data_IF_135834671315
#
_entry.id   IF_135834671315
#
_cell.length_a   1.000
_cell.length_b   1.000
_cell.length_c   1.000
_cell.angle_alpha   90.00
_cell.angle_beta   90.00
_cell.angle_gamma   90.00
#
_symmetry.space_group_name_H-M   'P 1'
#
loop_
_entity.id
_entity.type
_entity.pdbx_description
1 polymer ?
#
# COMPACT_ATOMS: atom_id res chain seq x y z
N UNK A 1 16.26 -9.43 -13.61
CA UNK A 1 16.34 -9.11 -12.09
C UNK A 1 15.75 -8.06 -11.97
N UNK A 2 14.52 -8.23 -11.10
CA UNK A 2 14.40 -6.48 -10.67
C UNK A 2 14.93 -6.31 -8.99
N UNK A 3 15.90 -5.53 -9.42
CA UNK A 3 16.97 -4.86 -8.47
C UNK A 3 16.75 -4.05 -7.07
N UNK A 4 15.29 -3.76 -7.26
CA UNK A 4 14.52 -3.03 -6.77
C UNK A 4 13.32 -3.19 -6.98
N UNK A 5 12.45 -3.11 -5.43
CA UNK A 5 11.20 -2.85 -5.58
C UNK A 5 10.89 -1.57 -6.56
N UNK A 6 9.61 -2.16 -7.31
CA UNK A 6 9.07 -0.76 -8.45
C UNK A 6 8.87 0.30 -7.59
N UNK A 7 9.19 1.67 -7.71
CA UNK A 7 8.58 2.66 -6.94
C UNK A 7 7.04 3.01 -7.08
N UNK A 8 6.56 3.18 -6.20
CA UNK A 8 5.21 3.25 -6.11
C UNK A 8 4.93 4.53 -7.21
N UNK A 9 5.68 5.55 -8.10
CA UNK A 9 5.29 6.69 -8.56
C UNK A 9 5.44 5.57 -10.12
N UNK A 10 6.16 4.48 -10.25
CA UNK A 10 6.53 3.87 -11.45
C UNK A 10 5.31 2.56 -11.85
N UNK A 11 4.18 2.41 -10.95
CA UNK A 11 2.85 1.66 -11.23
C UNK A 11 2.30 2.15 -12.43
N UNK A 12 2.16 1.15 -13.35
CA UNK A 12 1.53 1.44 -14.36
C UNK A 12 -0.13 1.95 -13.99
N UNK A 13 0.04 2.37 -15.07
CA UNK A 13 -1.43 3.71 -15.25
C UNK A 13 -2.75 2.57 -15.53
N UNK A 14 -2.28 1.46 -16.50
CA UNK A 14 -3.50 0.58 -16.58
C UNK A 14 -3.85 0.13 -15.73
N UNK A 15 -3.10 0.03 -14.56
CA UNK A 15 -4.52 -0.87 -13.45
C UNK A 15 -5.19 -0.04 -12.75
N UNK A 16 -5.61 1.39 -13.27
CA UNK A 16 -6.50 2.18 -12.86
C UNK A 16 -6.38 2.64 -11.16
N UNK A 17 -5.39 2.73 -10.39
CA UNK A 17 -5.04 3.11 -9.60
C UNK A 17 -5.15 4.48 -9.04
N UNK A 18 -5.17 5.30 -10.37
CA UNK A 18 -4.58 6.68 -10.32
C UNK A 18 -2.87 7.03 -10.06
N UNK A 19 -2.97 7.71 -9.11
CA UNK A 19 -1.59 7.73 -8.88
C UNK A 19 -1.08 6.49 -7.34
N UNK A 20 0.40 6.20 -7.79
CA UNK A 20 0.92 5.12 -7.13
C UNK A 20 0.85 5.59 -5.15
N UNK A 21 0.93 6.29 -5.64
CA UNK A 21 0.84 7.52 -3.62
C UNK A 21 -0.84 7.14 -3.48
N UNK A 22 -1.87 6.87 -4.32
CA UNK A 22 -2.85 6.85 -3.83
C UNK A 22 -2.96 5.11 -3.56
N UNK A 23 -2.08 4.62 -4.24
CA UNK A 23 -2.42 3.12 -3.84
C UNK A 23 -1.63 2.65 -2.61
N UNK A 24 -0.18 3.35 -2.71
CA UNK A 24 0.17 3.09 -1.54
C UNK A 24 -0.27 3.49 -0.25
N UNK A 25 -1.44 4.51 -0.16
CA UNK A 25 -1.59 4.96 1.04
C UNK A 25 -2.78 3.88 1.85
N UNK A 26 -3.52 3.76 0.13
CA UNK A 26 -4.70 2.50 0.28
C UNK A 26 -3.94 1.16 1.16
N UNK A 27 -2.88 0.86 0.85
CA UNK A 27 -1.88 -0.25 1.49
C UNK A 27 -1.84 0.36 2.69
N UNK A 28 -1.67 1.31 2.78
CA UNK A 28 -1.35 1.55 4.39
C UNK A 28 -2.10 1.28 5.36
N UNK A 29 -3.51 1.92 4.69
CA UNK A 29 -4.74 1.76 5.63
C UNK A 29 -5.55 0.24 5.53
N UNK A 30 -5.18 -0.06 4.62
CA UNK A 30 -5.15 -1.74 4.68
C UNK A 30 -4.40 -3.19 6.10
N UNK A 31 -3.26 -2.24 5.55
CA UNK A 31 -2.11 -2.58 7.01
C UNK A 31 -2.40 -2.14 7.82
N UNK A 32 -3.37 -1.01 8.54
CA UNK A 32 -3.64 -0.60 9.52
C UNK A 32 -4.72 -1.31 10.18
N UNK A 33 -6.00 -1.56 9.14
CA UNK A 33 -7.26 -2.44 9.18
C UNK A 33 -7.06 -4.07 9.25
N UNK A 34 -5.83 -4.33 9.53
CA UNK A 34 -5.77 -6.03 9.52
C UNK A 34 -6.09 -6.95 8.60
N UNK A 35 -6.47 -6.20 7.16
CA UNK A 35 -7.32 -6.83 6.17
C UNK A 35 -6.12 -7.75 5.59
N UNK A 36 -4.69 -7.39 5.18
CA UNK A 36 -3.81 -8.16 5.08
C UNK A 36 -3.52 -8.91 5.55
N UNK A 37 -3.76 -9.10 6.84
CA UNK A 37 -3.68 -10.30 8.11
C UNK A 37 -4.49 -11.18 7.86
N UNK A 38 -5.63 -11.17 7.88
CA UNK A 38 -6.43 -11.31 7.45
C UNK A 38 -6.75 -12.17 6.22
N UNK A 39 -6.56 -11.76 5.26
CA UNK A 39 -6.62 -11.95 3.68
C UNK A 39 -5.29 -13.50 3.88
N UNK A 40 -4.82 -12.92 4.52
CA UNK A 40 -3.11 -13.86 4.57
C UNK A 40 -3.74 -15.05 4.99
N UNK A 41 -4.06 -15.35 6.31
CA UNK A 41 -4.95 -16.28 6.94
C UNK A 41 -5.74 -17.32 6.10
N UNK A 42 -6.85 -16.58 5.43
CA UNK A 42 -7.65 -17.57 4.56
C UNK A 42 -7.55 -18.02 3.79
N UNK A 43 -6.12 -17.49 3.05
CA UNK A 43 -5.47 -17.87 1.91
C UNK A 43 -5.09 -19.04 2.16
N UNK A 44 -4.15 -18.97 3.62
CA UNK A 44 -2.93 -20.63 4.35
C UNK A 44 -3.93 -21.91 4.76
N UNK A 45 -5.16 -20.79 5.23
CA UNK A 45 -6.58 -22.23 5.26
C UNK A 45 -6.59 -22.94 4.10
N UNK A 46 -7.21 -22.12 3.03
CA UNK A 46 -7.38 -22.92 2.31
C UNK A 46 -6.28 -23.91 1.06
N UNK A 47 -5.50 -23.03 0.96
CA UNK A 47 -4.13 -24.04 0.80
C UNK A 47 -3.31 -25.29 1.76
N UNK A 48 -3.83 -24.90 3.06
CA UNK A 48 -3.50 -26.08 4.04
C UNK A 48 -4.89 -26.96 3.88
N UNK A 49 -6.06 -26.77 3.96
CA UNK A 49 -6.95 -27.88 2.89
C UNK A 49 -7.26 -28.65 1.96
N UNK A 50 -6.11 -27.81 1.18
CA UNK A 50 -6.05 -28.21 -0.45
C UNK A 50 -5.08 -29.29 -0.21
N UNK A 51 -3.98 -29.17 0.95
CA UNK A 51 -2.73 -29.84 0.45
C UNK A 51 -1.92 -29.20 -0.28
N UNK A 52 -2.06 -27.94 -0.91
CA UNK A 52 -1.30 -27.01 -1.64
C UNK A 52 0.18 -26.45 -1.18
N UNK A 53 0.47 -26.32 0.69
CA UNK A 53 1.22 -26.36 1.16
C UNK A 53 2.63 -26.55 0.47
N UNK A 54 3.70 -26.51 0.21
CA UNK A 54 4.91 -26.93 -0.38
C UNK A 54 5.83 -26.75 0.94
N UNK A 55 6.02 -27.64 2.14
CA UNK A 55 6.39 -27.05 3.40
C UNK A 55 8.08 -26.90 3.36
N UNK A 56 8.30 -27.72 1.81
CA UNK A 56 10.17 -27.69 1.77
C UNK A 56 10.49 -26.19 0.85
N UNK A 57 9.79 -25.81 1.18
CA UNK A 57 9.49 -23.70 0.92
C UNK A 57 9.78 -22.85 1.94
N UNK A 58 8.84 -23.39 2.96
CA UNK A 58 8.37 -23.08 4.28
C UNK A 58 10.08 -22.36 4.74
N UNK A 59 10.08 -20.91 5.17
CA UNK A 59 11.33 -20.57 5.94
C UNK A 59 10.30 -19.45 7.10
N UNK A 60 10.91 -20.16 8.48
CA UNK A 60 10.15 -19.98 9.54
C UNK A 60 10.53 -18.14 9.92
N UNK A 61 11.73 -17.70 9.62
CA UNK A 61 12.07 -16.53 9.87
C UNK A 61 13.02 -15.93 8.68
N UNK A 62 13.20 -14.72 8.24
CA UNK A 62 14.14 -14.29 7.59
C UNK A 62 14.76 -12.88 7.98
N UNK A 63 16.01 -13.24 8.17
CA UNK A 63 16.83 -11.88 8.80
C UNK A 63 17.47 -10.92 7.94
N UNK A 64 17.24 -9.62 7.38
CA UNK A 64 17.88 -8.62 7.04
C UNK A 64 18.86 -7.80 7.75
N UNK A 65 19.87 -8.30 7.43
CA UNK A 65 21.42 -7.50 7.68
C UNK A 65 21.26 -6.25 6.66
N UNK A 66 22.33 -5.29 7.23
CA UNK A 66 22.85 -3.70 7.02
C UNK A 66 24.23 -4.68 5.94
N UNK A 67 24.08 -4.09 4.44
CA UNK A 67 25.44 -4.00 3.83
C UNK A 67 26.51 -3.87 4.72
N UNK A 68 27.49 -4.78 4.68
CA UNK A 68 28.96 -4.82 5.36
C UNK A 68 29.31 -3.34 4.76
N UNK A 69 29.03 -2.85 3.44
CA UNK A 69 29.14 -1.65 2.72
C UNK A 69 28.25 -0.75 2.82
N UNK A 70 28.59 0.16 3.79
CA UNK A 70 27.12 1.38 3.87
C UNK A 70 27.09 2.33 2.62
N UNK A 71 25.98 2.46 1.54
CA UNK A 71 25.98 3.81 0.64
C UNK A 71 26.45 4.87 1.23
N UNK A 72 26.58 5.89 0.33
CA UNK A 72 26.45 7.08 1.16
C UNK A 72 24.83 8.03 1.57
N UNK A 73 24.84 8.10 3.59
CA UNK A 73 23.49 8.67 2.94
C UNK A 73 23.52 9.69 2.85
N UNK A 74 22.13 9.66 2.02
CA UNK A 74 20.99 10.34 1.50
C UNK A 74 21.11 12.15 1.53
N UNK A 75 21.43 12.32 0.77
CA UNK A 75 21.74 13.98 0.76
C UNK A 75 20.33 14.52 1.35
N UNK A 76 20.20 15.36 2.49
CA UNK A 76 19.02 16.07 3.11
C UNK A 76 18.06 16.47 1.77
N UNK A 77 16.82 15.54 2.06
CA UNK A 77 16.20 15.70 1.18
C UNK A 77 15.27 17.21 1.77
N UNK A 78 15.77 17.74 0.28
CA UNK A 78 14.99 19.47 0.59
C UNK A 78 13.12 19.21 0.91
N UNK A 79 13.09 19.73 1.60
CA UNK A 79 11.84 19.90 2.11
C UNK A 79 10.83 20.54 1.29
N UNK A 80 10.25 20.16 0.07
CA UNK A 80 9.37 20.96 -0.62
C UNK A 80 8.40 21.78 0.62
N UNK A 81 8.03 23.00 0.48
CA UNK A 81 7.04 23.71 1.22
C UNK A 81 5.70 23.50 0.91
N UNK A 82 5.10 23.27 2.17
CA UNK A 82 3.27 23.12 2.74
C UNK A 82 2.41 24.01 1.05
N UNK A 83 1.99 23.45 0.25
CA UNK A 83 0.98 23.60 -0.77
C UNK A 83 -0.15 23.25 -0.23
N UNK A 84 -1.08 24.46 -0.09
CA UNK A 84 -2.50 24.13 0.47
C UNK A 84 -3.32 23.88 -0.97
N UNK A 85 -3.82 22.48 -0.84
CA UNK A 85 -4.75 22.27 -1.78
C UNK A 85 -5.81 23.04 -1.81
N UNK A 86 -6.19 22.86 -2.78
CA UNK A 86 -7.66 23.15 -3.16
C UNK A 86 -8.54 22.73 -2.31
N UNK A 87 -9.57 23.37 -1.79
CA UNK A 87 -10.73 22.81 -1.29
C UNK A 87 -12.11 22.33 -2.09
N UNK A 88 -12.25 20.99 -2.25
CA UNK A 88 -13.16 20.83 -3.18
C UNK A 88 -14.23 20.30 -2.08
N UNK A 89 -15.04 21.49 -1.52
CA UNK A 89 -16.03 21.83 -0.62
C UNK A 89 -17.52 21.75 -1.76
N UNK A 90 -18.08 20.65 -1.72
CA UNK A 90 -19.49 20.75 -2.88
C UNK A 90 -20.37 21.00 -1.67
N UNK A 91 -21.03 21.89 -1.93
CA UNK A 91 -22.60 22.31 -0.98
C UNK A 91 -23.27 21.22 -0.97
N UNK A 92 -24.18 20.85 -0.03
CA UNK A 92 -24.89 20.14 0.08
C UNK A 92 -26.50 21.15 -0.87
N UNK A 93 -26.94 19.91 -1.74
CA UNK A 93 -28.29 20.75 -2.24
C UNK A 93 -29.41 20.55 -1.17
N UNK A 94 -30.50 21.96 -1.58
CA UNK A 94 -31.29 22.01 -0.47
C UNK A 94 -32.81 21.04 -0.74
N UNK A 95 -33.01 20.35 0.14
CA UNK A 95 -34.01 19.30 0.64
C UNK A 95 -35.31 20.36 0.59
N UNK A 96 -36.10 19.86 -0.43
CA UNK A 96 -37.23 20.39 -1.07
C UNK A 96 -38.22 20.88 0.40
N UNK A 97 -38.88 21.59 0.68
CA UNK A 97 -39.79 21.75 1.52
C UNK A 97 -40.87 21.35 0.99
N UNK A 98 -41.80 20.48 1.61
CA UNK A 98 -43.42 19.91 1.50
C UNK A 98 -44.54 20.84 1.94
N UNK A 99 -45.19 21.95 1.40
CA UNK A 99 -46.00 22.50 1.88
C UNK A 99 -47.31 21.72 2.59
N UNK A 100 -48.10 21.65 3.43
CA UNK A 100 -49.47 21.19 4.11
C UNK A 100 -50.13 22.83 4.17
#
# INVERSE_FOLDING_TARGET
MLRSGLPWEMLPAEMGCGSGMSCWRRLRDWQAAGVWARLHQVLLKRMHAAGEIDWGRASLDGAAVPAKKGGLPPARTRRTGASRAQSATSSPTPAARRST
#
